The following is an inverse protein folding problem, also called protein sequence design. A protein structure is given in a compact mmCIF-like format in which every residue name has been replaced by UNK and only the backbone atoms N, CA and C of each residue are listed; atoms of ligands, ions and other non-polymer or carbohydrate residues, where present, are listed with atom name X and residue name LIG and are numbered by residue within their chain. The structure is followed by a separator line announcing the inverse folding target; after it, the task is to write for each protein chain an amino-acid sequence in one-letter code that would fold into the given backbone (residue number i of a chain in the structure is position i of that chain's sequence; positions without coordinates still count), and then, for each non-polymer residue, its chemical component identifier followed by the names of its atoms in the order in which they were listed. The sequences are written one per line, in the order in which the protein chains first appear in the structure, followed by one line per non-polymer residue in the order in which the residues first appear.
data_IF_265288230016
#
_entry.id   IF_265288230016
#
_cell.length_a   1.000
_cell.length_b   1.000
_cell.length_c   1.000
_cell.angle_alpha   90.00
_cell.angle_beta   90.00
_cell.angle_gamma   90.00
#
_symmetry.space_group_name_H-M   'P 1'
#
loop_
_entity.id
_entity.type
_entity.pdbx_description
1 polymer ?
#
# COMPACT_ATOMS: atom_id res chain seq x y z
N UNK A 1 2.16 -13.32 -37.25
CA UNK A 1 2.02 -12.40 -36.11
C UNK A 1 3.07 -10.44 -35.90
N UNK A 2 2.12 -9.58 -36.10
CA UNK A 2 2.48 -8.51 -35.97
C UNK A 2 3.77 -8.85 -34.44
N UNK A 3 4.75 -7.77 -34.81
CA UNK A 3 4.99 -7.61 -33.83
C UNK A 3 4.93 -6.46 -32.73
N UNK A 4 4.81 -6.94 -31.98
CA UNK A 4 3.82 -6.11 -30.62
C UNK A 4 4.78 -4.98 -30.31
N UNK A 5 4.29 -3.74 -29.92
CA UNK A 5 5.38 -3.02 -29.03
C UNK A 5 5.61 -3.41 -27.78
N UNK A 6 7.14 -2.74 -27.03
CA UNK A 6 7.52 -3.69 -26.02
C UNK A 6 7.47 -2.02 -25.07
N UNK A 7 6.67 -2.49 -23.95
CA UNK A 7 6.94 -1.48 -22.92
C UNK A 7 7.98 -1.98 -22.02
N UNK A 8 8.96 -1.06 -21.27
CA UNK A 8 10.30 -1.43 -20.59
C UNK A 8 10.19 -0.65 -19.52
N UNK A 9 10.22 -1.02 -18.02
CA UNK A 9 10.25 -0.57 -16.72
C UNK A 9 11.54 -0.15 -16.89
N UNK A 10 11.68 1.55 -15.69
CA UNK A 10 12.92 1.82 -16.08
C UNK A 10 12.99 2.43 -14.77
N UNK A 11 12.70 1.44 -13.15
CA UNK A 11 12.87 1.76 -12.04
C UNK A 11 14.62 1.69 -11.87
N UNK A 12 15.16 0.43 -12.05
CA UNK A 12 16.39 0.25 -11.80
C UNK A 12 17.32 0.49 -13.51
N UNK A 13 18.29 1.21 -13.05
CA UNK A 13 19.45 1.33 -14.27
C UNK A 13 19.89 -0.14 -14.85
N UNK A 14 20.11 -1.15 -14.69
CA UNK A 14 20.59 -2.40 -14.83
C UNK A 14 19.90 -3.39 -15.13
N UNK A 15 19.00 -3.09 -14.57
CA UNK A 15 17.48 -4.67 -15.27
C UNK A 15 16.15 -4.10 -15.23
N UNK A 16 15.03 -4.82 -15.21
CA UNK A 16 13.57 -4.41 -14.99
C UNK A 16 12.84 -5.53 -15.43
N UNK A 17 11.83 -5.26 -16.12
CA UNK A 17 10.48 -5.84 -16.80
C UNK A 17 10.11 -5.66 -17.75
N UNK A 18 9.59 -6.34 -18.95
CA UNK A 18 8.72 -5.53 -20.23
C UNK A 18 7.79 -6.37 -19.99
N UNK A 19 6.88 -5.48 -20.52
CA UNK A 19 5.36 -5.80 -21.15
C UNK A 19 5.30 -5.62 -22.50
N UNK A 20 4.45 -6.88 -23.33
CA UNK A 20 3.83 -6.00 -24.96
C UNK A 20 2.38 -5.75 -24.62
N UNK A 21 2.62 -4.61 -25.36
CA UNK A 21 1.32 -3.00 -25.60
C UNK A 21 0.39 -3.58 -26.43
N UNK A 22 -0.89 -3.97 -25.95
CA UNK A 22 -1.91 -4.92 -27.20
C UNK A 22 -2.47 -3.48 -27.53
N UNK A 23 -2.94 -2.28 -26.43
CA UNK A 23 -3.19 -0.97 -26.76
C UNK A 23 -3.08 0.14 -26.06
N UNK A 24 -2.18 1.33 -26.04
CA UNK A 24 -2.38 2.45 -25.36
C UNK A 24 -4.16 2.78 -24.77
N UNK A 25 -4.42 2.84 -24.11
CA UNK A 25 -6.21 4.04 -23.74
C UNK A 25 -5.40 5.21 -22.89
N UNK A 26 -4.62 5.31 -22.57
CA UNK A 26 -4.11 6.94 -22.41
C UNK A 26 -2.48 7.05 -22.37
N UNK A 27 -2.20 7.90 -22.60
CA UNK A 27 -0.44 8.46 -22.63
C UNK A 27 -0.69 9.82 -22.60
N UNK A 28 0.35 10.45 -21.60
CA UNK A 28 0.87 12.02 -21.07
C UNK A 28 1.73 11.96 -21.08
N UNK A 29 2.66 13.18 -21.31
CA UNK A 29 3.61 13.24 -21.19
C UNK A 29 3.97 14.86 -21.24
N UNK A 30 4.38 15.35 -19.88
CA UNK A 30 4.46 16.51 -19.78
C UNK A 30 5.96 16.52 -19.23
N UNK A 31 6.79 17.80 -19.00
CA UNK A 31 7.83 18.34 -18.59
C UNK A 31 8.00 17.93 -16.99
N UNK A 32 6.89 17.52 -16.31
CA UNK A 32 7.16 16.83 -14.69
C UNK A 32 7.05 15.45 -14.31
N UNK A 33 5.87 14.91 -15.95
CA UNK A 33 5.52 13.54 -15.23
C UNK A 33 5.14 12.69 -16.85
N UNK A 34 5.40 11.61 -16.89
CA UNK A 34 5.14 10.51 -18.04
C UNK A 34 3.94 9.61 -17.45
N UNK A 35 2.98 9.82 -17.68
CA UNK A 35 1.95 8.72 -17.31
C UNK A 35 1.43 8.07 -18.32
N UNK A 36 1.57 7.14 -18.14
CA UNK A 36 0.62 5.56 -19.52
C UNK A 36 -0.14 4.67 -18.63
N UNK A 37 -1.16 4.56 -19.29
CA UNK A 37 -2.04 3.33 -19.33
C UNK A 37 -2.39 2.44 -20.45
N UNK A 38 -1.97 1.61 -20.34
CA UNK A 38 -2.11 0.42 -21.67
C UNK A 38 -2.71 -1.31 -21.43
N UNK A 39 -3.39 -1.52 -22.22
CA UNK A 39 -3.24 -3.00 -22.10
C UNK A 39 -2.39 -4.21 -22.68
N UNK A 40 -2.83 -4.93 -21.13
CA UNK A 40 -1.35 -6.21 -21.60
C UNK A 40 -2.15 -7.53 -21.63
N UNK A 41 -2.24 -8.33 -22.65
CA UNK A 41 -3.16 -9.76 -22.38
C UNK A 41 -3.06 -10.72 -21.03
N UNK A 42 -1.32 -10.01 -20.37
CA UNK A 42 -1.42 -11.35 -19.47
C UNK A 42 -1.80 -10.87 -18.35
N UNK A 43 -1.76 -9.43 -18.35
CA UNK A 43 -1.55 -8.53 -16.83
C UNK A 43 -3.16 -7.78 -16.71
N UNK A 44 -3.95 -7.58 -18.09
CA UNK A 44 -4.73 -6.52 -17.77
C UNK A 44 -4.41 -5.27 -18.23
N UNK A 45 -5.02 -4.32 -17.55
CA UNK A 45 -4.55 -2.93 -17.62
C UNK A 45 -2.98 -2.92 -16.71
N UNK A 46 -2.09 -1.67 -17.26
CA UNK A 46 -1.07 -1.64 -17.03
C UNK A 46 -0.80 -0.14 -16.54
N UNK A 47 -0.67 0.55 -15.36
CA UNK A 47 -0.73 1.38 -15.24
C UNK A 47 0.67 2.02 -14.60
N UNK A 48 1.53 2.86 -15.31
CA UNK A 48 2.58 3.18 -15.19
C UNK A 48 3.10 4.89 -14.96
N UNK A 49 3.66 5.22 -14.26
CA UNK A 49 4.06 6.74 -13.91
C UNK A 49 5.56 7.07 -14.26
N UNK A 50 6.52 7.68 -15.03
CA UNK A 50 7.37 7.88 -14.96
C UNK A 50 8.39 6.87 -15.05
N UNK A 51 8.04 6.04 -16.01
CA UNK A 51 8.62 4.37 -16.11
C UNK A 51 8.70 3.85 -15.54
N UNK A 52 7.96 3.76 -13.98
CA UNK A 52 7.64 2.40 -12.83
C UNK A 52 6.36 1.93 -13.43
N UNK A 53 6.06 0.64 -13.18
CA UNK A 53 4.86 0.20 -12.97
C UNK A 53 4.41 0.77 -11.53
N UNK A 54 3.20 1.40 -11.42
CA UNK A 54 1.97 1.70 -10.62
C UNK A 54 1.49 0.40 -9.79
N UNK A 55 0.28 -0.47 -10.87
CA UNK A 55 -0.25 -1.51 -10.94
C UNK A 55 -0.73 -2.13 -12.04
N UNK A 56 -0.89 -3.42 -11.78
CA UNK A 56 -1.93 -4.19 -12.38
C UNK A 56 -3.02 -4.99 -12.53
N UNK A 57 -4.13 -4.97 -13.50
CA UNK A 57 -5.21 -5.15 -12.96
C UNK A 57 -5.29 -6.85 -12.35
N UNK A 58 -4.65 -7.49 -13.13
CA UNK A 58 -4.58 -9.14 -12.85
C UNK A 58 -3.92 -9.15 -11.52
N UNK A 59 -3.19 -8.66 -10.77
CA UNK A 59 -2.38 -9.06 -9.59
C UNK A 59 -2.50 -7.72 -8.36
N UNK A 60 -3.01 -7.00 -9.05
CA UNK A 60 -3.25 -5.76 -7.80
C UNK A 60 -3.80 -6.23 -6.03
N UNK A 61 -4.48 -6.99 -6.28
CA UNK A 61 -5.24 -7.59 -4.97
C UNK A 61 -4.15 -8.60 -4.01
N UNK A 62 -3.11 -9.07 -4.67
CA UNK A 62 -2.25 -9.36 -3.59
C UNK A 62 -1.62 -8.10 -2.69
N UNK A 63 -1.43 -6.79 -3.25
CA UNK A 63 -0.99 -6.02 -3.04
C UNK A 63 -2.30 -5.26 -1.62
N UNK A 64 -3.22 -5.21 -2.48
CA UNK A 64 -4.34 -4.75 -1.54
C UNK A 64 -5.16 -5.23 -0.46
N UNK A 65 -5.09 -6.29 -0.71
CA UNK A 65 -5.67 -7.49 0.39
C UNK A 65 -4.47 -7.67 1.77
N UNK A 66 -3.08 -7.41 1.40
CA UNK A 66 -1.90 -7.86 2.45
C UNK A 66 -2.08 -6.39 2.74
N UNK A 67 -2.02 -5.31 2.36
CA UNK A 67 -1.91 -4.17 2.75
C UNK A 67 -3.18 -3.57 3.89
N UNK A 68 -4.48 -4.35 3.61
CA UNK A 68 -5.46 -3.77 4.18
C UNK A 68 -5.87 -4.90 5.35
N UNK A 69 -6.32 -6.12 4.73
CA UNK A 69 -6.86 -7.40 5.80
C UNK A 69 -5.49 -7.27 6.96
N UNK A 70 -4.38 -7.15 6.74
CA UNK A 70 -3.77 -7.52 7.85
C UNK A 70 -3.52 -6.40 8.82
N UNK A 71 -3.20 -5.27 8.83
CA UNK A 71 -3.89 -4.04 9.69
C UNK A 71 -5.39 -4.74 10.48
N UNK A 72 -6.84 -4.13 9.55
CA UNK A 72 -7.72 -4.40 9.85
C UNK A 72 -7.83 -5.65 10.72
N UNK A 73 -7.69 -6.56 10.44
CA UNK A 73 -8.26 -7.90 11.32
C UNK A 73 -7.13 -8.07 12.62
N UNK A 74 -6.38 -7.39 12.60
CA UNK A 74 -5.23 -7.65 13.55
C UNK A 74 -5.65 -6.63 14.80
N UNK A 75 -6.26 -5.49 14.40
CA UNK A 75 -6.56 -4.61 15.11
C UNK A 75 -8.11 -5.05 15.45
N UNK A 76 -8.81 -5.79 14.87
CA UNK A 76 -10.21 -6.62 15.18
C UNK A 76 -11.57 -5.67 15.08
N UNK A 77 -10.95 -4.23 15.76
CA UNK A 77 -12.32 -3.65 15.77
C UNK A 77 -11.89 -2.02 15.00
N UNK A 78 -11.68 -1.94 14.31
CA UNK A 78 -10.86 -0.39 13.65
C UNK A 78 -12.45 0.08 13.02
N UNK A 79 -13.25 1.74 13.35
CA UNK A 79 -14.23 2.19 12.98
C UNK A 79 -14.00 3.35 12.42
N UNK A 80 -12.46 3.80 11.96
CA UNK A 80 -12.16 4.80 11.24
C UNK A 80 -10.57 4.89 11.39
N UNK A 81 -10.21 5.07 9.50
CA UNK A 81 -9.19 4.18 8.19
C UNK A 81 -8.96 5.36 7.61
N UNK A 82 -7.57 5.58 7.77
CA UNK A 82 -7.00 6.95 6.93
C UNK A 82 -5.86 6.01 5.92
N UNK A 83 -6.08 6.37 4.70
CA UNK A 83 -5.98 6.05 3.48
C UNK A 83 -5.12 7.66 3.01
N UNK A 84 -3.62 6.99 2.90
CA UNK A 84 -2.58 8.01 2.51
C UNK A 84 -2.18 7.75 1.37
N UNK A 85 -2.61 8.55 0.27
CA UNK A 85 -2.16 8.16 -1.10
C UNK A 85 -3.08 7.00 -1.93
N UNK A 86 -3.33 5.88 -2.58
CA UNK A 86 -4.06 4.98 -2.72
C UNK A 86 -5.53 5.44 -3.79
N UNK A 87 -4.84 6.84 -4.67
CA UNK A 87 -6.01 7.24 -5.61
C UNK A 87 -6.44 6.13 -6.82
N UNK A 88 -5.89 5.16 -7.03
CA UNK A 88 -7.04 3.82 -7.80
C UNK A 88 -7.86 3.54 -7.29
N UNK A 89 -8.01 3.70 -6.40
CA UNK A 89 -8.91 3.36 -5.27
C UNK A 89 -9.14 1.56 -5.12
N UNK A 90 -8.15 1.01 -5.00
CA UNK A 90 -8.07 -0.28 -4.91
C UNK A 90 -7.87 -0.72 -3.26
N UNK A 91 -7.00 0.31 -2.68
CA UNK A 91 -7.16 0.36 -1.02
C UNK A 91 -8.79 0.35 -0.62
N UNK A 92 -9.27 1.46 -1.02
CA UNK A 92 -10.72 1.75 -0.34
C UNK A 92 -11.38 0.76 -0.86
N UNK A 93 -11.39 0.20 -1.79
CA UNK A 93 -12.29 -1.00 -2.59
C UNK A 93 -12.12 -2.04 -1.21
N UNK A 94 -10.90 -2.91 -1.07
CA UNK A 94 -10.65 -3.53 0.50
C UNK A 94 -10.84 -3.47 1.44
N UNK A 95 -10.84 -1.51 2.21
CA UNK A 95 -11.06 -1.10 3.24
C UNK A 95 -12.62 -1.39 3.19
N UNK A 96 -12.98 -1.15 2.26
CA UNK A 96 -14.70 -0.48 2.52
C UNK A 96 -15.44 -2.35 2.81
N UNK A 97 -15.01 -3.31 2.05
CA UNK A 97 -15.56 -4.80 2.72
C UNK A 97 -14.98 -4.82 4.09
N UNK A 98 -14.72 -4.67 5.01
CA UNK A 98 -14.97 -4.13 6.13
C UNK A 98 -16.37 -3.25 6.75
N UNK A 99 -17.50 -4.43 7.17
CA UNK A 99 -18.25 -3.09 7.22
C UNK A 99 -18.49 -3.01 8.92
N UNK A 100 -17.46 -3.09 9.51
CA UNK A 100 -16.82 -2.49 11.44
C UNK A 100 -16.30 -1.02 11.03
N UNK A 101 -16.01 -0.81 9.78
CA UNK A 101 -15.68 0.18 9.40
C UNK A 101 -16.76 1.47 9.35
N UNK A 102 -16.39 2.88 9.60
CA UNK A 102 -17.44 3.19 9.91
C UNK A 102 -17.20 4.64 8.95
N UNK A 103 -15.78 4.89 9.31
CA UNK A 103 -15.29 6.12 8.39
C UNK A 103 -14.31 5.80 7.80
N UNK A 104 -13.87 6.44 6.25
CA UNK A 104 -12.90 5.60 5.10
C UNK A 104 -11.97 7.14 4.92
N UNK A 105 -11.26 7.84 5.58
CA UNK A 105 -10.88 8.90 5.06
C UNK A 105 -9.31 8.62 3.82
N UNK A 106 -9.44 9.02 3.02
CA UNK A 106 -8.56 9.02 1.76
C UNK A 106 -7.94 10.63 1.45
N UNK A 107 -6.70 10.20 1.75
CA UNK A 107 -6.16 11.56 1.37
C UNK A 107 -5.22 11.72 -0.02
N UNK A 108 -5.31 11.88 -1.12
CA UNK A 108 -4.62 12.64 -2.34
C UNK A 108 -4.31 13.44 -2.38
N UNK A 109 -3.06 13.72 -3.17
CA UNK A 109 -2.28 14.73 -3.55
C UNK A 109 -2.64 15.48 -4.81
N UNK A 110 -3.20 14.70 -6.17
CA UNK A 110 -3.85 14.92 -6.84
C UNK A 110 -5.03 14.49 -6.96
N UNK A 111 -6.24 15.34 -7.32
CA UNK A 111 -7.54 15.24 -7.83
C UNK A 111 -7.86 14.64 -8.84
N UNK A 112 -7.02 14.58 -10.05
CA UNK A 112 -6.69 14.19 -11.06
C UNK A 112 -6.69 12.80 -11.14
N UNK A 113 -5.85 12.34 -10.63
CA UNK A 113 -5.21 10.70 -10.42
C UNK A 113 -6.74 10.18 -9.85
N UNK A 114 -7.08 10.42 -9.30
CA UNK A 114 -8.35 9.79 -8.45
C UNK A 114 -9.55 9.85 -9.48
N UNK A 115 -10.11 10.67 -10.29
CA UNK A 115 -10.91 10.96 -11.47
C UNK A 115 -10.33 9.92 -12.78
N UNK A 116 -8.98 10.28 -13.07
CA UNK A 116 -8.49 9.29 -13.73
C UNK A 116 -8.45 7.71 -13.76
N UNK A 117 -8.10 7.32 -12.67
CA UNK A 117 -8.27 6.07 -12.24
C UNK A 117 -9.78 5.49 -12.37
N UNK A 118 -10.65 6.07 -11.77
CA UNK A 118 -12.23 6.06 -12.17
C UNK A 118 -12.55 5.58 -13.62
N UNK A 119 -12.15 6.56 -14.63
CA UNK A 119 -12.11 6.44 -16.00
C UNK A 119 -11.43 5.23 -16.45
N UNK A 120 -9.90 4.78 -16.24
CA UNK A 120 -9.29 3.74 -16.89
C UNK A 120 -8.97 2.77 -16.03
N UNK A 121 -9.04 2.34 -14.72
CA UNK A 121 -8.71 1.20 -13.91
C UNK A 121 -10.20 1.15 -13.08
N UNK A 122 -10.99 0.96 -13.83
CA UNK A 122 -12.73 0.96 -12.34
C UNK A 122 -12.83 -0.31 -12.14
N UNK A 123 -11.85 -1.52 -12.27
CA UNK A 123 -12.11 -2.19 -11.58
C UNK A 123 -10.97 -2.25 -10.20
N UNK A 124 -10.01 -1.37 -10.18
CA UNK A 124 -9.57 -0.89 -8.82
C UNK A 124 -10.06 -0.71 -8.10
N UNK A 125 -11.23 0.50 -8.46
CA UNK A 125 -12.12 1.39 -7.15
C UNK A 125 -13.57 0.19 -6.96
N UNK A 126 -13.64 -0.67 -8.25
CA UNK A 126 -14.82 -1.09 -8.43
C UNK A 126 -16.23 -0.92 -7.61
N UNK A 127 -16.38 0.66 -7.61
CA UNK A 127 -17.58 1.67 -7.36
C UNK A 127 -17.38 2.12 -6.00
N UNK A 128 -15.95 1.45 -5.31
CA UNK A 128 -16.12 1.61 -3.56
C UNK A 128 -15.91 3.66 -3.43
N UNK A 129 -15.36 4.30 -4.65
CA UNK A 129 -15.84 6.28 -4.20
C UNK A 129 -17.08 6.60 -4.17
N UNK A 130 -17.86 5.26 -4.33
CA UNK A 130 -19.61 5.77 -4.29
C UNK A 130 -19.90 5.21 -2.52
N UNK A 131 -19.03 4.68 -1.67
CA UNK A 131 -19.24 3.80 -0.30
C UNK A 131 -19.56 5.44 0.30
N UNK A 132 -21.10 5.17 1.03
CA UNK A 132 -21.78 6.53 2.68
C UNK A 132 -20.55 6.77 2.88
N UNK A 133 -19.40 6.24 3.57
CA UNK A 133 -18.16 6.38 4.66
C UNK A 133 -16.80 6.65 4.24
N UNK A 134 -16.62 6.96 2.61
CA UNK A 134 -15.84 7.58 2.28
C UNK A 134 -15.79 9.06 2.14
N UNK A 135 -14.88 9.23 2.45
CA UNK A 135 -14.25 10.71 2.56
C UNK A 135 -13.14 11.09 1.37
N UNK A 136 -12.87 11.77 0.45
CA UNK A 136 -11.93 12.27 -0.18
C UNK A 136 -11.26 13.52 0.75
N UNK A 137 -9.95 13.82 1.16
CA UNK A 137 -9.38 14.84 1.32
C UNK A 137 -8.30 14.94 -0.18
N UNK A 138 -8.22 16.36 -0.55
CA UNK A 138 -7.12 16.45 -1.49
C UNK A 138 -5.81 17.62 -0.92
N UNK A 139 -5.58 17.03 -0.34
CA UNK A 139 -4.24 17.95 0.09
C UNK A 139 -2.52 16.93 -0.02
N UNK A 140 -1.58 17.47 0.73
CA UNK A 140 -0.34 16.63 0.87
C UNK A 140 -0.24 15.66 2.28
N UNK A 141 -0.36 14.35 2.02
CA UNK A 141 -0.04 13.90 3.19
C UNK A 141 0.22 14.11 4.05
N UNK A 142 2.00 14.75 4.52
CA UNK A 142 2.47 15.38 5.54
C UNK A 142 1.80 16.25 6.08
N UNK A 143 1.44 17.47 5.59
CA UNK A 143 0.33 18.49 5.69
C UNK A 143 -0.63 17.90 6.36
N UNK A 144 -1.55 16.88 5.93
CA UNK A 144 -2.56 16.43 6.43
C UNK A 144 -2.46 15.77 7.82
N UNK A 145 -1.59 14.71 7.89
CA UNK A 145 -1.19 14.98 9.44
C UNK A 145 -0.68 15.25 10.35
N UNK A 146 0.19 16.42 10.37
CA UNK A 146 0.66 17.68 10.66
C UNK A 146 -0.64 18.49 10.90
N UNK A 147 -1.69 19.22 10.51
CA UNK A 147 -2.57 19.61 10.73
C UNK A 147 -3.78 18.83 11.49
N UNK A 148 -4.20 17.66 11.27
CA UNK A 148 -5.09 16.54 11.58
C UNK A 148 -5.34 16.25 13.18
N UNK A 149 -6.19 16.76 13.62
CA UNK A 149 -7.29 16.66 15.14
C UNK A 149 -7.78 15.78 15.32
N UNK A 150 -8.25 14.95 14.11
CA UNK A 150 -8.69 13.57 14.00
C UNK A 150 -7.64 12.18 14.19
N UNK A 151 -8.86 11.58 14.47
CA UNK A 151 -7.76 9.72 15.23
C UNK A 151 -8.52 8.70 14.30
N UNK A 152 -7.55 8.08 14.41
CA UNK A 152 -8.02 7.12 13.28
C UNK A 152 -7.03 5.46 14.11
N UNK A 153 -7.83 4.55 13.90
CA UNK A 153 -7.68 2.82 14.90
C UNK A 153 -6.68 2.08 13.62
N UNK A 154 -6.92 2.87 12.24
CA UNK A 154 -5.67 2.07 11.37
C UNK A 154 -5.16 3.27 10.36
N UNK A 155 -3.95 3.89 9.90
CA UNK A 155 -3.76 4.45 8.85
C UNK A 155 -2.65 3.69 7.57
N UNK A 156 -3.12 3.41 6.74
CA UNK A 156 -2.40 2.86 5.54
C UNK A 156 -1.80 4.18 5.25
N UNK A 157 -0.34 3.76 4.65
CA UNK A 157 0.84 4.71 3.66
C UNK A 157 0.71 3.61 2.86
N UNK A 158 -0.41 4.54 1.50
CA UNK A 158 -0.53 3.64 0.27
C UNK A 158 0.50 4.58 -0.66
N UNK A 159 1.79 4.89 -0.67
CA UNK A 159 2.90 5.98 -1.52
C UNK A 159 4.14 5.19 -2.11
N UNK A 160 4.13 5.91 -2.84
CA UNK A 160 5.33 5.61 -4.07
C UNK A 160 6.50 5.55 -3.72
N UNK A 161 7.47 5.04 -3.61
CA UNK A 161 8.72 4.58 -3.69
C UNK A 161 9.42 6.30 -3.28
N UNK A 162 10.35 6.60 -2.16
CA UNK A 162 10.79 7.63 -2.23
C UNK A 162 11.91 8.54 -3.28
N UNK A 163 10.99 8.83 -4.45
CA UNK A 163 11.59 9.25 -5.53
C UNK A 163 10.91 10.50 -6.18
N UNK A 164 11.62 12.08 -5.93
CA UNK A 164 10.47 13.30 -5.92
C UNK A 164 9.32 13.54 -4.89
N UNK A 165 8.21 13.64 -5.23
CA UNK A 165 7.13 14.04 -4.54
C UNK A 165 7.08 13.47 -2.62
N UNK A 166 7.59 11.73 -3.27
CA UNK A 166 7.17 10.83 -2.30
C UNK A 166 8.09 11.10 -1.14
N UNK A 167 9.27 11.63 -1.04
CA UNK A 167 10.21 11.59 -0.41
C UNK A 167 10.17 11.68 0.88
N UNK A 168 9.20 12.96 1.05
CA UNK A 168 8.35 13.58 2.34
C UNK A 168 7.90 12.59 3.09
N UNK A 169 7.03 11.46 2.49
CA UNK A 169 6.37 10.52 3.11
C UNK A 169 7.11 9.41 4.19
N UNK A 170 8.28 9.62 4.08
CA UNK A 170 9.28 8.90 4.47
C UNK A 170 10.30 9.15 5.18
N UNK A 171 9.79 10.59 5.88
CA UNK A 171 10.71 11.56 6.93
C UNK A 171 9.83 11.47 8.33
N UNK A 172 10.72 11.88 8.99
CA UNK A 172 10.69 11.78 10.48
C UNK A 172 9.34 12.50 11.13
N UNK A 173 8.93 13.99 10.23
CA UNK A 173 7.39 14.51 10.94
C UNK A 173 6.25 13.81 10.06
N UNK A 174 6.36 13.06 8.94
CA UNK A 174 5.23 12.47 8.97
C UNK A 174 4.96 11.31 9.69
N UNK A 175 6.07 10.41 9.87
CA UNK A 175 5.44 9.23 11.15
C UNK A 175 5.35 9.47 12.33
N UNK A 176 6.10 11.08 13.05
CA UNK A 176 5.14 12.00 13.93
C UNK A 176 3.63 12.21 13.44
N UNK A 177 3.57 12.35 12.48
CA UNK A 177 2.02 12.85 12.30
C UNK A 177 0.90 11.50 12.36
N UNK A 178 1.28 10.82 11.95
CA UNK A 178 0.81 9.48 11.92
C UNK A 178 0.59 8.85 13.37
N UNK A 179 1.77 8.94 14.16
CA UNK A 179 1.67 8.71 15.72
C UNK A 179 0.53 9.49 16.03
N UNK A 180 0.72 10.89 16.36
CA UNK A 180 -0.24 11.51 16.72
C UNK A 180 -1.66 11.36 16.11
N UNK A 181 -1.70 11.00 15.39
CA UNK A 181 -2.84 10.76 14.58
C UNK A 181 -3.89 9.22 14.92
N UNK A 182 -3.08 8.61 15.53
CA UNK A 182 -3.33 7.16 15.79
C UNK A 182 -4.29 7.12 16.99
N UNK A 183 -5.10 6.45 17.47
CA UNK A 183 -6.23 6.19 18.64
C UNK A 183 -5.07 5.39 19.22
N UNK A 184 -5.26 5.28 20.75
CA UNK A 184 -4.50 3.56 21.50
C UNK A 184 -4.95 2.47 21.04
N UNK A 185 -4.00 1.55 20.64
CA UNK A 185 -4.40 0.31 19.83
C UNK A 185 -3.95 0.61 18.34
N UNK A 186 -3.50 1.85 17.97
CA UNK A 186 -3.88 2.33 16.43
C UNK A 186 -2.43 1.60 15.47
N UNK A 187 -2.80 0.94 14.62
CA UNK A 187 -1.76 0.73 13.50
C UNK A 187 -1.77 1.21 12.78
N UNK A 188 -0.51 1.54 12.43
CA UNK A 188 0.16 2.41 10.97
C UNK A 188 0.70 1.15 10.20
N UNK A 189 0.80 1.14 8.87
CA UNK A 189 1.34 0.05 7.64
C UNK A 189 1.92 1.12 6.54
N UNK A 190 2.63 0.71 6.02
CA UNK A 190 3.11 1.16 4.82
C UNK A 190 3.77 0.19 3.99
N UNK A 191 3.44 0.54 2.25
CA UNK A 191 4.40 -0.13 1.67
C UNK A 191 5.69 0.48 1.61
N UNK A 192 6.65 -0.59 1.92
CA UNK A 192 8.23 -0.32 1.96
C UNK A 192 9.28 -1.24 0.90
N UNK A 193 8.34 -1.29 -0.32
CA UNK A 193 9.10 -1.62 -1.81
C UNK A 193 9.78 -3.30 -1.44
N UNK A 194 10.46 -3.31 -2.58
CA UNK A 194 11.29 -5.06 -2.68
C UNK A 194 12.32 -4.91 -1.79
N UNK A 195 12.50 -5.48 -1.18
CA UNK A 195 13.63 -5.30 0.15
C UNK A 195 15.00 -6.12 -0.62
N UNK A 196 14.63 -6.62 -1.60
CA UNK A 196 16.12 -7.39 -2.13
C UNK A 196 16.87 -6.58 -3.02
N UNK A 197 16.25 -5.63 -3.29
CA UNK A 197 16.63 -4.21 -4.28
C UNK A 197 17.12 -2.86 -3.31
N UNK A 198 16.37 -2.56 -2.15
CA UNK A 198 16.30 -1.70 -1.50
C UNK A 198 15.91 -1.64 -0.09
N UNK A 199 17.17 -2.75 0.38
CA UNK A 199 17.65 -3.12 2.03
C UNK A 199 17.49 -1.51 2.96
N UNK A 200 17.78 -0.37 2.11
CA UNK A 200 18.42 0.69 2.98
C UNK A 200 17.10 0.91 3.59
N UNK A 201 15.81 1.37 2.79
CA UNK A 201 14.97 1.84 2.87
C UNK A 201 14.44 1.03 4.44
N UNK A 202 14.24 -0.08 4.11
CA UNK A 202 13.39 -0.53 5.11
C UNK A 202 13.96 -0.65 6.48
N UNK A 203 15.76 -0.58 6.16
CA UNK A 203 16.56 -0.19 7.91
C UNK A 203 16.08 1.35 7.90
N UNK A 204 16.27 2.60 7.00
CA UNK A 204 15.52 3.79 7.19
C UNK A 204 14.18 3.62 7.79
N UNK A 205 13.09 3.35 7.51
CA UNK A 205 12.13 2.87 8.20
C UNK A 205 11.75 2.56 9.45
N UNK A 206 12.34 1.46 9.58
CA UNK A 206 12.15 1.04 11.18
C UNK A 206 12.83 1.55 12.27
N UNK A 207 14.12 2.27 11.98
CA UNK A 207 14.51 3.62 12.66
C UNK A 207 14.03 4.51 12.81
N UNK A 208 13.55 5.15 11.92
CA UNK A 208 12.64 6.36 12.10
C UNK A 208 11.15 6.36 12.61
N UNK A 209 10.26 5.22 12.61
CA UNK A 209 9.86 4.61 12.91
C UNK A 209 9.71 4.27 14.45
N UNK A 210 10.70 3.64 15.34
CA UNK A 210 11.05 3.35 16.17
C UNK A 210 11.24 4.47 17.39
N UNK A 211 11.68 5.92 16.26
CA UNK A 211 11.25 7.00 17.46
C UNK A 211 9.55 7.09 18.06
N UNK A 212 8.48 6.63 17.55
CA UNK A 212 7.62 6.85 17.73
C UNK A 212 6.66 5.88 18.24
N UNK A 213 6.88 4.34 18.25
CA UNK A 213 6.12 3.55 18.40
C UNK A 213 6.86 2.15 19.18
N UNK A 214 6.29 1.78 19.99
CA UNK A 214 7.22 -0.06 20.55
C UNK A 214 7.04 -0.66 20.41
N UNK A 215 6.48 -1.17 19.09
CA UNK A 215 6.14 -2.17 18.03
C UNK A 215 6.45 -1.96 16.61
N UNK A 216 7.96 -1.92 16.04
CA UNK A 216 8.32 -1.83 14.81
C UNK A 216 8.77 -3.29 13.89
N UNK A 217 7.85 -3.51 12.92
CA UNK A 217 8.45 -4.44 12.15
C UNK A 217 8.27 -4.40 10.86
N UNK A 218 8.28 -5.38 9.83
CA UNK A 218 7.41 -5.85 8.72
C UNK A 218 6.72 -6.89 8.40
N UNK A 219 5.75 -7.01 7.39
CA UNK A 219 5.26 -8.36 7.37
C UNK A 219 5.50 -8.31 5.43
N UNK A 220 5.37 -9.23 4.89
CA UNK A 220 5.68 -9.62 3.03
C UNK A 220 4.50 -9.90 2.83
N UNK A 221 4.60 -9.66 1.13
CA UNK A 221 4.23 -11.14 0.80
C UNK A 221 5.19 -10.44 -1.27
N UNK A 222 4.42 -11.32 -2.14
CA UNK A 222 5.50 -11.09 -3.19
C UNK A 222 4.41 -11.04 -4.39
N UNK A 223 4.13 -9.83 -5.26
CA UNK A 223 3.66 -9.10 -6.25
C UNK A 223 4.49 -9.18 -7.11
N UNK A 224 3.37 -9.98 -8.15
CA UNK A 224 4.34 -10.53 -9.45
C UNK A 224 4.86 -9.27 -10.18
N UNK A 225 3.84 -8.22 -10.52
CA UNK A 225 4.71 -6.98 -10.87
C UNK A 225 5.29 -6.30 -10.05
N UNK A 226 5.83 -6.36 -9.05
CA UNK A 226 7.12 -5.50 -8.48
C UNK A 226 8.31 -6.17 -8.19
N UNK A 227 9.02 -6.29 -8.89
CA UNK A 227 10.11 -6.97 -9.90
C UNK A 227 11.10 -7.25 -8.47
N UNK A 228 11.64 -8.02 -8.26
CA UNK A 228 12.60 -8.87 -7.77
C UNK A 228 12.36 -9.64 -6.24
N UNK A 229 11.08 -10.02 -6.14
CA UNK A 229 11.03 -11.22 -4.71
C UNK A 229 9.89 -10.29 -4.09
N UNK A 230 10.27 -10.36 -2.64
CA UNK A 230 9.29 -10.06 -1.46
C UNK A 230 9.38 -8.53 -1.93
N UNK A 231 8.12 -7.63 -1.53
CA UNK A 231 7.48 -6.47 -1.01
C UNK A 231 7.72 -6.42 0.43
N UNK A 232 8.14 -5.46 1.09
CA UNK A 232 7.88 -5.34 2.72
C UNK A 232 7.16 -4.67 2.81
N UNK A 233 6.23 -4.83 3.54
CA UNK A 233 5.08 -3.77 4.36
C UNK A 233 5.76 -3.24 5.99
N UNK A 234 5.92 -1.93 6.13
CA UNK A 234 5.98 -1.50 7.31
C UNK A 234 4.96 -1.74 8.55
N UNK A 235 5.13 -2.02 9.62
CA UNK A 235 4.24 -2.10 10.45
C UNK A 235 4.80 -1.38 11.82
N UNK A 236 4.27 -0.62 12.35
CA UNK A 236 4.18 0.03 13.66
C UNK A 236 3.02 0.23 14.13
N UNK A 237 2.77 0.11 15.62
CA UNK A 237 1.81 0.07 16.64
C UNK A 237 2.79 0.41 18.37
N UNK A 238 1.70 0.67 19.12
CA UNK A 238 1.88 0.84 20.14
C UNK A 238 1.60 -0.59 21.44
N UNK A 239 1.33 -1.25 20.54
CA UNK A 239 0.33 -2.68 21.32
C UNK A 239 1.16 -3.70 20.52
N UNK A 240 2.29 -3.91 21.16
CA UNK A 240 3.04 -5.27 20.44
C UNK A 240 1.75 -6.48 20.08
N UNK A 241 0.85 -6.71 20.89
CA UNK A 241 0.26 -8.08 20.74
C UNK A 241 -0.40 -8.24 19.63
N UNK A 242 -0.79 -7.03 18.63
CA UNK A 242 -1.26 -6.79 17.33
C UNK A 242 -1.11 -7.35 16.25
N UNK A 243 0.44 -7.55 16.13
CA UNK A 243 1.37 -8.36 15.32
C UNK A 243 1.17 -10.08 15.85
N UNK A 244 0.95 -10.42 16.91
CA UNK A 244 1.33 -11.79 17.49
C UNK A 244 -0.45 -12.52 18.00
N UNK A 245 -1.02 -11.66 17.17
CA UNK A 245 -2.57 -12.25 17.34
C UNK A 245 -2.87 -14.16 17.53
N UNK A 246 -3.19 -14.07 18.46
CA UNK A 246 -3.42 -16.03 18.28
C UNK A 246 -4.18 -16.10 17.11
N UNK A 247 -3.89 -17.33 16.43
CA UNK A 247 -4.25 -18.05 14.88
C UNK A 247 -5.82 -18.25 15.11
N UNK A 248 -5.96 -18.69 16.19
CA UNK A 248 -7.43 -19.47 16.73
C UNK A 248 -8.74 -18.06 16.32
N UNK A 249 -8.34 -17.14 16.95
CA UNK A 249 -8.60 -15.46 16.90
C UNK A 249 -8.82 -15.25 15.82
N UNK A 250 -7.54 -15.18 14.80
CA UNK A 250 -7.79 -14.40 13.61
C UNK A 250 -8.58 -14.92 12.77
N UNK A 251 -8.46 -16.47 12.87
CA UNK A 251 -9.49 -17.02 11.85
C UNK A 251 -10.84 -17.14 12.09
N UNK A 252 -11.25 -16.61 13.35
CA UNK A 252 -12.74 -16.28 13.80
C UNK A 252 -12.88 -15.12 13.35
N UNK A 253 -11.92 -13.95 13.27
CA UNK A 253 -12.19 -12.84 12.99
C UNK A 253 -12.77 -12.95 11.50
N UNK A 254 -11.65 -13.39 10.41
CA UNK A 254 -11.71 -13.60 9.46
C UNK A 254 -13.02 -14.17 8.95
N UNK A 255 -13.28 -15.43 9.76
CA UNK A 255 -14.97 -15.79 9.24
C UNK A 255 -15.97 -15.12 9.57
N UNK A 256 -15.91 -14.49 10.35
CA UNK A 256 -17.14 -13.48 11.34
C UNK A 256 -17.08 -12.17 10.39
N UNK A 257 -16.28 -11.85 9.23
CA UNK A 257 -15.87 -10.35 8.31
C UNK A 257 -17.02 -11.18 6.87
N UNK A 258 -16.76 -12.28 6.66
CA UNK A 258 -17.31 -12.91 5.55
C UNK A 258 -16.81 -12.37 4.42
N UNK A 259 -15.93 -11.82 4.47
CA UNK A 259 -15.22 -11.29 3.08
C UNK A 259 -14.34 -12.53 2.52
N UNK A 260 -14.42 -12.46 1.17
CA UNK A 260 -13.75 -13.47 0.25
C UNK A 260 -12.76 -12.64 -0.53
N UNK A 261 -11.90 -13.41 0.00
CA UNK A 261 -9.92 -12.96 -0.66
C UNK A 261 -9.70 -13.83 -1.78
N UNK A 262 -9.10 -13.27 -2.73
CA UNK A 262 -8.35 -14.16 -3.25
C UNK A 262 -6.69 -14.68 -3.03
N UNK A 263 -6.17 -13.72 -2.11
CA UNK A 263 -4.69 -14.04 -1.47
C UNK A 263 -4.60 -14.42 -0.26
N UNK A 264 -5.61 -13.50 0.23
CA UNK A 264 -5.20 -13.63 2.03
C UNK A 264 -5.88 -14.56 2.65
N UNK A 265 -4.94 -15.32 3.48
CA UNK A 265 -5.78 -15.79 4.47
C UNK A 265 -5.40 -15.61 5.90
N UNK A 266 -5.75 -16.23 6.79
CA UNK A 266 -5.20 -16.46 8.40
C UNK A 266 -4.10 -16.82 8.23
N UNK A 267 -4.01 -18.09 7.37
CA UNK A 267 -2.23 -18.68 7.37
C UNK A 267 -1.38 -17.93 6.82
N UNK A 268 -1.49 -17.11 5.37
CA UNK A 268 -0.91 -16.33 4.96
C UNK A 268 -0.38 -14.59 5.53
N UNK A 269 -1.63 -14.55 6.56
CA UNK A 269 -1.08 -13.17 7.09
C UNK A 269 -0.12 -13.26 8.38
N UNK A 270 -0.51 -14.63 9.25
CA UNK A 270 0.54 -15.56 10.52
C UNK A 270 2.10 -15.45 9.82
N UNK A 271 1.90 -15.98 8.49
CA UNK A 271 3.08 -16.45 7.33
C UNK A 271 3.60 -15.17 7.08
N UNK A 272 3.29 -13.97 6.80
CA UNK A 272 3.54 -12.66 6.31
C UNK A 272 4.63 -12.19 7.04
N UNK A 273 4.98 -12.46 8.54
CA UNK A 273 6.04 -11.74 9.61
C UNK A 273 6.87 -12.66 9.72
N UNK A 274 6.78 -13.94 8.64
CA UNK A 274 8.09 -14.75 8.81
C UNK A 274 8.91 -13.93 7.87
N UNK A 275 9.70 -12.95 8.19
CA UNK A 275 11.03 -12.22 7.37
C UNK A 275 12.41 -13.15 6.75
N UNK A 276 12.87 -13.24 5.79
CA UNK A 276 14.10 -14.06 5.65
C UNK A 276 15.36 -13.39 6.32
N UNK A 277 16.25 -14.19 6.31
CA UNK A 277 16.97 -14.02 7.30
C UNK A 277 18.51 -12.45 7.22
N UNK A 278 18.25 -12.45 5.86
CA UNK A 278 19.25 -11.05 5.36
C UNK A 278 18.56 -10.22 5.49
N UNK A 279 17.23 -9.49 5.87
CA UNK A 279 16.57 -9.03 6.16
C UNK A 279 16.44 -8.56 7.65
N UNK A 280 16.41 -9.46 8.28
CA UNK A 280 16.30 -10.25 10.03
C UNK A 280 17.52 -9.76 10.27
N UNK A 281 19.22 -9.53 9.42
CA UNK A 281 20.09 -9.27 10.11
C UNK A 281 20.42 -8.27 9.72
N UNK A 282 20.17 -7.26 8.40
CA UNK A 282 20.06 -6.49 8.24
C UNK A 282 19.73 -5.61 9.52
N UNK A 283 18.25 -5.48 9.49
CA UNK A 283 17.73 -4.84 10.81
C UNK A 283 18.17 -4.62 12.37
N UNK A 284 19.01 -6.15 12.52
CA UNK A 284 19.48 -6.42 13.95
C UNK A 284 20.83 -5.37 13.80
N UNK A 285 21.92 -5.24 12.61
CA UNK A 285 22.57 -4.50 12.54
C UNK A 285 22.26 -2.73 12.63
N UNK A 286 21.20 -2.29 12.26
CA UNK A 286 20.90 -0.84 12.15
C UNK A 286 20.34 -0.38 14.13
N UNK A 287 20.66 -1.01 15.02
CA UNK A 287 20.02 -1.30 16.38
C UNK A 287 21.08 -0.26 16.73
#
# INVERSE_FOLDING_TARGET
MSQKEIWYETLHANFGQYFSVDRVLYHEKTDHQDLIIFENDALGRVMALDGVVQTTERDEFIYHEMLTHVPLLSHGSAKRVLIIGGGDGGMLREVSRHRGVEHITMVEIDAGVVEFCRQYLPNHSAGSYDDPRFNLVIDDGVNFVRQCSEKFDVIISDCTDPIGPGESLFTSDFYQGCARCLNEGGIFVAQNGVCFLQQDEAVGSHKKLSHYFKDVSFYQAAIPTYYGGIMTFAWASNSPALRQIDASALRQRFAQSAIACRYYTPDVHIGSFALPQYLLSALQNAQ
#
